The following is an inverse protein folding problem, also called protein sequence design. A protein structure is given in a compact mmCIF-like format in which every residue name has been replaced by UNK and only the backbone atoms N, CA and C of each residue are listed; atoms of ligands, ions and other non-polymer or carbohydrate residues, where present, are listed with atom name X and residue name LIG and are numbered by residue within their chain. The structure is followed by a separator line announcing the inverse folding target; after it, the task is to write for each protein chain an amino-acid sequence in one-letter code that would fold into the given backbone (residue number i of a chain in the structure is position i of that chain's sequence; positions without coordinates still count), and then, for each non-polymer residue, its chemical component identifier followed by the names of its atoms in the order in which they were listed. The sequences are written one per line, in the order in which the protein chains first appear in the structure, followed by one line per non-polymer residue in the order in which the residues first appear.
data_IF_561479983590
#
_entry.id   IF_561479983590
#
_cell.length_a   1.000
_cell.length_b   1.000
_cell.length_c   1.000
_cell.angle_alpha   90.00
_cell.angle_beta   90.00
_cell.angle_gamma   90.00
#
_symmetry.space_group_name_H-M   'P 1'
#
loop_
_entity.id
_entity.type
_entity.pdbx_description
1 polymer ?
#
# COMPACT_ATOMS: atom_id res chain seq x y z
N UNK A 1 -13.25 0.37 11.37
CA UNK A 1 -13.41 1.21 10.50
C UNK A 1 -12.53 1.02 8.96
N UNK A 2 -12.76 1.34 7.89
CA UNK A 2 -11.47 0.96 6.50
C UNK A 2 -11.45 2.30 5.83
N UNK A 3 -10.29 2.47 5.11
CA UNK A 3 -9.65 3.40 4.85
C UNK A 3 -8.81 2.81 3.55
N UNK A 4 -8.84 3.77 2.16
CA UNK A 4 -8.65 3.28 0.98
C UNK A 4 -7.56 4.91 0.36
N UNK A 5 -6.41 4.71 0.78
CA UNK A 5 -5.65 5.41 0.17
C UNK A 5 -5.34 5.34 -1.28
N UNK A 6 -5.14 3.97 -1.86
CA UNK A 6 -5.13 3.45 -3.38
C UNK A 6 -5.85 3.71 -4.00
N UNK A 7 -7.24 3.30 -3.29
CA UNK A 7 -8.33 3.95 -3.74
C UNK A 7 -8.49 5.15 -4.31
N UNK A 8 -8.47 5.92 -3.44
CA UNK A 8 -8.88 7.30 -3.78
C UNK A 8 -7.04 8.18 -4.18
N UNK A 9 -6.32 7.11 -4.91
CA UNK A 9 -5.19 8.09 -5.91
C UNK A 9 -5.81 8.45 -7.14
N UNK A 10 -7.39 7.36 -7.55
CA UNK A 10 -8.00 7.82 -8.91
C UNK A 10 -9.55 8.31 -8.45
N UNK A 11 -10.29 8.25 -7.35
CA UNK A 11 -11.87 8.63 -6.84
C UNK A 11 -10.92 10.06 -6.32
N UNK A 12 -10.44 10.11 -5.37
CA UNK A 12 -10.17 11.38 -4.86
C UNK A 12 -8.40 12.05 -4.37
N UNK A 13 -7.59 12.74 -5.68
CA UNK A 13 -6.68 12.07 -5.47
C UNK A 13 -5.72 13.86 -4.72
N UNK A 14 -6.54 13.87 -4.23
CA UNK A 14 -6.12 15.32 -3.76
C UNK A 14 -4.85 15.33 -2.67
N UNK A 15 -4.18 14.31 -2.51
CA UNK A 15 -2.98 13.57 -1.81
C UNK A 15 -2.15 13.30 -2.52
N UNK A 16 -1.94 12.65 -3.25
CA UNK A 16 -1.25 11.92 -4.63
C UNK A 16 -0.79 12.61 -5.66
N UNK A 17 0.58 12.37 -5.65
CA UNK A 17 1.78 12.61 -6.91
C UNK A 17 2.72 13.36 -6.04
N UNK A 18 3.52 13.97 -6.85
CA UNK A 18 5.07 14.55 -6.54
C UNK A 18 4.83 15.84 -6.26
N UNK A 19 4.70 16.75 -5.29
CA UNK A 19 4.96 18.05 -5.27
C UNK A 19 5.71 18.56 -5.70
N UNK A 20 5.86 19.95 -5.80
CA UNK A 20 7.01 21.09 -7.14
C UNK A 20 8.06 21.13 -5.88
N UNK A 21 8.23 21.45 -4.60
CA UNK A 21 8.95 21.19 -4.11
C UNK A 21 9.74 20.06 -4.09
N UNK A 22 9.19 18.94 -4.47
CA UNK A 22 9.61 17.58 -4.43
C UNK A 22 10.39 17.20 -5.96
N UNK A 23 10.32 17.99 -6.69
CA UNK A 23 10.93 17.40 -8.12
C UNK A 23 12.41 16.98 -8.11
N UNK A 24 13.07 18.42 -7.36
CA UNK A 24 14.58 17.41 -7.11
C UNK A 24 14.80 16.40 -6.25
N UNK A 25 14.20 15.58 -5.66
CA UNK A 25 14.36 14.58 -4.78
C UNK A 25 14.81 13.50 -5.75
N UNK A 26 15.50 12.74 -5.28
CA UNK A 26 15.59 11.20 -6.01
C UNK A 26 14.45 10.40 -6.25
N UNK A 27 14.58 9.53 -7.18
CA UNK A 27 12.66 9.10 -7.25
C UNK A 27 12.54 8.07 -6.76
N UNK A 28 13.62 7.43 -6.07
CA UNK A 28 12.98 6.98 -4.51
C UNK A 28 12.55 7.93 -3.36
N UNK A 29 13.10 9.03 -3.39
CA UNK A 29 12.63 10.09 -2.27
C UNK A 29 11.50 10.49 -2.48
N UNK A 30 11.40 10.68 -3.84
CA UNK A 30 9.81 10.78 -4.25
C UNK A 30 8.43 10.30 -4.15
N UNK A 31 9.01 9.27 -4.69
CA UNK A 31 8.22 7.71 -3.84
C UNK A 31 8.11 7.58 -2.67
N UNK A 32 9.14 8.11 -1.66
CA UNK A 32 8.79 8.22 -0.32
C UNK A 32 8.04 9.15 0.42
N UNK A 33 7.77 10.14 -0.08
CA UNK A 33 7.05 11.18 0.07
C UNK A 33 5.91 11.07 -0.06
N UNK A 34 5.16 10.62 -1.32
CA UNK A 34 4.03 10.40 -1.61
C UNK A 34 3.25 9.04 -1.08
N UNK A 35 4.06 8.23 -0.44
CA UNK A 35 3.67 7.62 0.54
C UNK A 35 3.35 7.74 1.82
N UNK A 36 4.36 8.81 2.13
CA UNK A 36 3.85 8.73 4.00
C UNK A 36 3.06 9.86 3.63
N UNK A 37 2.94 10.63 2.30
CA UNK A 37 1.40 11.34 1.98
C UNK A 37 0.12 10.46 2.07
N UNK A 38 0.07 9.09 1.68
CA UNK A 38 -1.08 8.36 1.23
C UNK A 38 -1.16 7.61 3.04
N UNK A 39 -0.16 7.39 3.57
CA UNK A 39 -0.47 6.84 4.86
C UNK A 39 -0.80 8.27 5.86
N UNK A 40 -0.60 9.37 5.65
CA UNK A 40 -1.29 10.61 6.59
C UNK A 40 -2.93 10.95 6.55
N UNK A 41 -3.14 10.55 4.49
CA UNK A 41 -4.34 10.39 4.46
C UNK A 41 -5.48 9.47 5.21
N UNK A 42 -4.68 8.03 5.07
CA UNK A 42 -5.38 7.02 5.87
C UNK A 42 -5.61 7.61 7.31
N UNK A 43 -5.03 8.26 8.10
CA UNK A 43 -4.96 8.52 9.49
C UNK A 43 -5.77 9.57 9.09
N UNK A 44 -5.65 10.76 8.68
CA UNK A 44 -6.75 11.25 8.75
C UNK A 44 -8.41 11.39 8.98
N UNK A 45 -8.59 10.34 8.24
CA UNK A 45 -9.63 9.47 7.75
C UNK A 45 -10.31 8.74 9.18
N UNK A 46 -9.20 8.34 9.62
CA UNK A 46 -8.93 7.38 11.39
C UNK A 46 -9.55 8.43 12.02
N UNK A 47 -9.27 9.24 12.29
CA UNK A 47 -9.16 10.95 13.13
C UNK A 47 -10.25 11.63 12.96
N UNK A 48 -10.36 11.35 11.68
CA UNK A 48 -11.94 11.97 11.46
C UNK A 48 -13.40 10.96 12.26
N UNK A 49 -13.15 9.53 11.97
CA UNK A 49 -14.48 9.09 12.76
C UNK A 49 -14.32 9.38 14.22
N UNK A 50 -12.63 9.11 14.88
CA UNK A 50 -12.64 9.30 15.77
C UNK A 50 -13.39 10.64 16.78
N UNK A 51 -12.76 11.58 15.87
CA UNK A 51 -13.25 12.77 16.71
C UNK A 51 -14.68 12.90 16.45
N UNK A 52 -15.48 12.47 15.56
CA UNK A 52 -16.60 12.31 15.49
C UNK A 52 -17.45 11.48 16.54
N UNK A 53 -16.72 10.47 16.99
CA UNK A 53 -17.55 9.59 17.88
C UNK A 53 -16.95 10.29 19.60
N UNK A 54 -15.99 10.58 19.30
CA UNK A 54 -15.94 12.29 20.66
C UNK A 54 -16.63 13.16 20.92
N UNK A 55 -17.26 13.62 19.65
CA UNK A 55 -18.11 14.38 20.01
C UNK A 55 -20.04 14.64 20.50
N UNK A 56 -20.11 12.93 19.91
CA UNK A 56 -21.14 12.65 20.50
C UNK A 56 -21.11 12.05 22.24
N UNK A 57 -19.61 12.31 23.12
CA UNK A 57 -19.28 11.82 24.13
C UNK A 57 -19.24 10.57 24.34
N UNK A 58 -19.01 9.34 23.00
CA UNK A 58 -18.91 8.22 23.28
C UNK A 58 -17.86 7.85 23.19
N UNK A 59 -17.10 7.12 24.10
CA UNK A 59 -15.92 6.51 24.36
C UNK A 59 -15.57 5.31 24.08
N UNK A 60 -15.38 4.69 22.38
CA UNK A 60 -14.96 3.61 22.02
C UNK A 60 -13.75 3.69 21.24
N UNK A 61 -13.17 2.24 21.61
CA UNK A 61 -11.81 2.24 21.25
C UNK A 61 -12.02 1.65 19.25
N UNK A 62 -11.30 2.67 18.25
CA UNK A 62 -11.32 2.38 17.08
C UNK A 62 -10.33 1.78 16.31
N UNK A 63 -10.69 0.52 15.43
CA UNK A 63 -9.25 -0.14 14.62
C UNK A 63 -9.81 0.21 13.22
N UNK A 64 -8.43 -0.17 12.85
CA UNK A 64 -8.57 -0.40 11.25
C UNK A 64 -8.76 -2.19 11.08
N UNK A 65 -10.47 -1.91 10.41
CA UNK A 65 -10.47 -3.50 10.04
C UNK A 65 -10.55 -3.49 8.20
N UNK A 66 -9.69 -2.60 7.90
CA UNK A 66 -9.62 -3.22 6.30
C UNK A 66 -8.97 -1.65 5.61
N UNK A 67 -7.73 -2.15 5.12
CA UNK A 67 -6.97 -1.24 4.11
C UNK A 67 -6.10 -1.94 3.83
N UNK A 68 -5.45 -1.57 2.13
CA UNK A 68 -4.18 -2.12 1.79
C UNK A 68 -4.11 -1.45 0.34
N UNK A 69 -2.94 -1.94 -0.07
CA UNK A 69 -2.40 -1.46 -1.37
C UNK A 69 -1.96 -2.47 -2.47
N UNK A 70 -2.53 -2.67 -3.46
CA UNK A 70 -2.32 -3.38 -4.66
C UNK A 70 -1.08 -3.53 -5.32
N UNK A 71 -0.60 -4.59 -5.90
CA UNK A 71 1.03 -4.34 -6.18
C UNK A 71 0.87 -4.75 -7.46
N UNK A 72 -0.76 -4.91 -8.22
CA UNK A 72 -0.34 -4.70 -9.50
C UNK A 72 -1.71 -4.14 -9.94
N UNK A 73 -2.18 -3.55 -10.97
CA UNK A 73 -3.31 -2.94 -11.70
C UNK A 73 -2.91 -2.54 -13.22
N UNK A 74 -4.02 -3.00 -13.93
CA UNK A 74 -3.91 -3.08 -15.79
C UNK A 74 -4.96 -1.54 -15.78
N UNK A 75 -5.60 -1.33 -14.89
CA UNK A 75 -6.64 -0.34 -14.74
C UNK A 75 -6.28 0.99 -14.04
N UNK A 76 -7.04 1.65 -13.38
CA UNK A 76 -7.06 3.19 -12.80
C UNK A 76 -6.02 3.35 -11.83
N UNK A 77 -5.90 2.14 -11.41
CA UNK A 77 -4.71 2.48 -10.04
C UNK A 77 -2.87 2.58 -11.00
N UNK A 78 -2.95 1.24 -12.30
CA UNK A 78 -1.73 0.86 -13.09
C UNK A 78 -1.19 1.70 -13.47
N UNK A 79 -0.44 1.48 -14.27
CA UNK A 79 0.71 2.31 -15.52
C UNK A 79 0.13 3.16 -16.57
N UNK A 80 -1.38 3.13 -17.10
CA UNK A 80 -2.03 3.92 -17.22
C UNK A 80 -2.89 4.94 -16.70
N UNK A 81 -3.15 4.97 -15.67
CA UNK A 81 -3.44 5.47 -14.32
C UNK A 81 -2.80 6.26 -13.68
N UNK A 82 -3.05 5.85 -12.18
CA UNK A 82 -2.73 6.46 -11.17
C UNK A 82 -0.85 6.11 -11.02
N UNK A 83 -0.48 5.32 -11.44
CA UNK A 83 0.97 4.87 -11.20
C UNK A 83 1.14 4.10 -9.15
N UNK A 84 -0.36 3.75 -9.29
CA UNK A 84 -0.23 3.79 -7.45
C UNK A 84 0.50 2.25 -7.46
N UNK A 85 0.20 1.10 -8.45
CA UNK A 85 0.25 -0.05 -7.74
C UNK A 85 1.56 -1.05 -7.67
N UNK A 86 2.29 -1.23 -7.66
CA UNK A 86 3.90 -1.89 -7.84
C UNK A 86 4.07 -2.84 -6.13
N UNK A 87 5.48 -3.71 -6.18
CA UNK A 87 5.22 -4.01 -4.80
C UNK A 87 5.89 -3.52 -4.11
N UNK A 88 6.76 -2.20 -4.41
CA UNK A 88 7.07 -1.53 -3.79
C UNK A 88 6.56 -0.27 -2.88
N UNK A 89 5.53 0.30 -3.52
CA UNK A 89 4.54 1.07 -2.91
C UNK A 89 3.99 0.21 -1.98
N UNK A 90 3.09 -0.91 -2.19
CA UNK A 90 2.43 -1.56 -1.22
C UNK A 90 3.69 -2.03 -0.18
N UNK A 91 5.14 -1.96 0.05
CA UNK A 91 5.54 -2.40 0.82
C UNK A 91 6.15 -1.13 1.77
N UNK A 92 6.43 -0.07 0.93
CA UNK A 92 6.22 1.77 2.00
C UNK A 92 4.76 1.32 2.78
N UNK A 93 3.72 1.42 2.08
CA UNK A 93 2.49 1.63 2.58
C UNK A 93 2.28 0.90 3.75
N UNK A 94 2.06 -0.62 3.63
CA UNK A 94 2.23 -1.71 4.71
C UNK A 94 2.85 -0.88 5.60
N UNK A 95 4.46 -0.87 5.55
CA UNK A 95 5.25 -0.98 6.67
C UNK A 95 5.22 0.27 7.58
N UNK A 96 4.66 1.99 6.85
CA UNK A 96 4.42 3.11 7.30
C UNK A 96 3.21 3.06 8.17
N UNK A 97 1.86 2.76 7.53
CA UNK A 97 0.57 1.93 8.15
C UNK A 97 0.72 1.37 9.75
N UNK A 98 1.66 -0.08 9.48
CA UNK A 98 2.11 -0.62 10.76
C UNK A 98 2.83 0.17 11.99
N UNK A 99 3.52 0.62 11.49
CA UNK A 99 4.64 1.61 12.20
C UNK A 99 3.60 2.67 13.05
N UNK A 100 2.58 3.29 12.63
CA UNK A 100 1.73 4.65 12.96
C UNK A 100 0.77 3.53 14.07
N UNK A 101 0.15 2.35 13.44
CA UNK A 101 -1.04 1.38 14.47
C UNK A 101 -0.26 1.32 15.54
N UNK A 102 0.88 0.34 15.46
CA UNK A 102 1.18 -0.02 16.42
C UNK A 102 1.63 1.01 17.32
N UNK A 103 2.44 2.23 16.68
CA UNK A 103 2.57 3.31 18.26
C UNK A 103 1.18 4.04 18.96
N UNK A 104 0.36 3.83 18.15
CA UNK A 104 -0.90 3.99 18.71
C UNK A 104 -1.91 3.01 19.26
N UNK A 105 -1.16 1.59 19.56
CA UNK A 105 -2.22 0.48 19.98
C UNK A 105 -3.30 -0.04 19.26
N UNK A 106 -3.43 0.58 17.83
CA UNK A 106 -4.35 0.28 16.79
C UNK A 106 -4.00 -1.36 16.35
N UNK A 107 -5.34 -2.40 16.66
CA UNK A 107 -5.25 -3.31 15.12
C UNK A 107 -5.30 -3.04 13.95
N UNK A 108 -4.52 -3.40 12.90
CA UNK A 108 -4.47 -3.03 11.28
C UNK A 108 -5.34 -4.62 11.10
N UNK A 109 -6.36 -4.60 10.40
CA UNK A 109 -6.63 -5.86 9.95
C UNK A 109 -6.07 -5.43 8.41
N UNK A 110 -4.82 -5.74 7.62
CA UNK A 110 -4.32 -5.16 6.58
C UNK A 110 -4.81 -6.45 5.36
N UNK A 111 -5.07 -5.83 4.44
CA UNK A 111 -5.79 -6.77 3.12
C UNK A 111 -4.42 -6.42 1.89
N UNK A 112 -4.26 -7.62 1.49
CA UNK A 112 -4.26 -9.01 2.34
C UNK A 112 -3.45 -9.94 2.70
N UNK A 113 -3.53 -11.35 3.11
CA UNK A 113 -2.29 -12.07 3.47
C UNK A 113 -1.89 -12.63 1.92
N UNK A 114 -2.88 -13.40 1.12
CA UNK A 114 -2.22 -14.13 -0.73
C UNK A 114 -3.25 -13.25 -1.26
N UNK A 115 -2.84 -13.15 -2.58
CA UNK A 115 -3.74 -12.86 -3.58
C UNK A 115 -4.96 -13.79 -3.75
N UNK A 116 -5.77 -12.85 -4.08
CA UNK A 116 -6.96 -13.88 -4.14
C UNK A 116 -7.57 -13.55 -5.83
N UNK A 117 -7.27 -14.62 -6.75
CA UNK A 117 -7.27 -14.22 -8.13
C UNK A 117 -8.99 -14.50 -8.49
N UNK A 118 -10.12 -15.09 -7.79
CA UNK A 118 -11.00 -14.85 -7.89
C UNK A 118 -12.57 -13.70 -7.80
N UNK A 119 -11.65 -12.91 -7.00
CA UNK A 119 -12.08 -10.96 -7.02
C UNK A 119 -12.61 -10.77 -8.21
N UNK A 120 -11.63 -10.35 -9.02
CA UNK A 120 -11.42 -10.18 -11.08
C UNK A 120 -11.44 -11.21 -11.43
N UNK A 121 -12.31 -12.09 -11.44
CA UNK A 121 -11.99 -13.52 -12.22
C UNK A 121 -12.15 -13.27 -14.02
N UNK A 122 -12.75 -11.95 -14.00
CA UNK A 122 -12.61 -12.23 -15.32
C UNK A 122 -11.47 -11.08 -16.18
N UNK A 123 -10.62 -10.36 -15.04
CA UNK A 123 -9.25 -9.53 -15.65
C UNK A 123 -9.05 -10.23 -14.61
N UNK A 124 -7.67 -10.97 -14.93
CA UNK A 124 -6.55 -11.40 -13.87
C UNK A 124 -5.57 -9.87 -13.87
N UNK A 125 -5.50 -9.25 -14.47
CA UNK A 125 -4.80 -7.97 -14.19
C UNK A 125 -5.26 -7.07 -13.41
N UNK A 126 -6.47 -7.02 -12.90
CA UNK A 126 -7.05 -6.92 -11.64
C UNK A 126 -6.66 -6.37 -10.55
N UNK A 127 -6.45 -4.91 -10.14
CA UNK A 127 -5.59 -4.75 -8.67
C UNK A 127 -6.49 -5.83 -7.61
N UNK A 128 -8.04 -6.23 -7.66
CA UNK A 128 -8.30 -6.74 -6.63
C UNK A 128 -7.94 -8.05 -6.34
N UNK A 129 -7.25 -8.88 -7.41
CA UNK A 129 -5.99 -10.07 -7.22
C UNK A 129 -5.19 -9.42 -6.64
N UNK A 130 -4.85 -8.44 -6.44
CA UNK A 130 -3.38 -8.35 -6.59
C UNK A 130 -2.75 -7.39 -4.93
N UNK A 131 -3.50 -7.75 -3.75
CA UNK A 131 -3.86 -7.29 -2.67
C UNK A 131 -2.76 -8.26 -1.54
N UNK A 132 -2.52 -9.19 -1.91
CA UNK A 132 -1.76 -10.11 -1.19
C UNK A 132 -0.14 -9.79 -0.81
N UNK A 133 0.55 -9.92 0.46
CA UNK A 133 1.46 -10.35 0.64
C UNK A 133 2.70 -11.21 0.16
N UNK A 134 1.63 -11.98 -0.08
CA UNK A 134 2.29 -13.02 -0.64
C UNK A 134 1.27 -13.66 -1.98
N UNK A 135 1.89 -14.21 -3.14
CA UNK A 135 1.34 -14.27 -4.29
C UNK A 135 0.56 -15.41 -4.25
N UNK A 136 -0.39 -16.20 -4.86
CA UNK A 136 -1.29 -17.12 -5.03
C UNK A 136 -0.78 -18.51 -4.74
N UNK A 137 0.86 -18.56 -5.74
CA UNK A 137 1.57 -19.72 -5.52
C UNK A 137 2.49 -19.75 -4.18
N UNK A 138 2.53 -18.64 -3.20
CA UNK A 138 3.32 -18.70 -1.87
C UNK A 138 4.53 -18.21 -2.08
N UNK A 139 5.22 -16.93 -2.90
CA UNK A 139 5.87 -16.41 -3.30
C UNK A 139 5.75 -15.17 -2.07
N UNK A 140 7.04 -14.76 -1.79
CA UNK A 140 6.80 -13.45 -0.58
C UNK A 140 6.96 -12.24 -1.37
N UNK A 141 6.22 -10.89 -1.59
CA UNK A 141 6.41 -10.34 -2.50
C UNK A 141 7.18 -9.21 -1.60
N UNK A 142 7.63 -8.19 -1.93
CA UNK A 142 8.91 -7.21 -1.85
C UNK A 142 8.71 -6.80 -0.16
N UNK A 143 7.42 -6.64 0.31
CA UNK A 143 7.26 -6.21 1.84
C UNK A 143 7.60 -7.36 3.12
N UNK A 144 7.78 -8.57 2.95
CA UNK A 144 8.54 -9.73 3.50
C UNK A 144 9.76 -10.35 3.04
N UNK A 145 10.59 -10.02 1.71
CA UNK A 145 11.53 -10.34 2.15
C UNK A 145 12.92 -10.72 2.67
N UNK A 146 12.99 -9.22 3.85
CA UNK A 146 13.43 -9.73 4.93
C UNK A 146 13.37 -10.95 5.61
N UNK A 147 11.81 -11.04 5.81
CA UNK A 147 11.45 -12.09 6.35
C UNK A 147 11.86 -13.26 6.06
N UNK A 148 12.40 -13.90 4.34
CA UNK A 148 12.60 -14.96 3.43
C UNK A 148 13.96 -14.75 4.23
N UNK A 149 14.83 -13.98 4.38
CA UNK A 149 15.68 -13.55 4.56
C UNK A 149 16.48 -14.47 5.71
N UNK A 150 15.96 -13.98 6.74
CA UNK A 150 15.69 -13.84 7.92
C UNK A 150 15.71 -15.68 8.69
N UNK A 151 15.41 -16.35 7.56
CA UNK A 151 14.95 -18.14 7.52
C UNK A 151 12.87 -17.74 8.20
N UNK A 152 12.93 -17.09 8.49
CA UNK A 152 11.18 -16.82 9.43
C UNK A 152 10.24 -17.67 8.22
N UNK A 153 10.13 -18.31 7.62
CA UNK A 153 9.30 -19.44 6.61
C UNK A 153 9.89 -20.84 6.21
N UNK A 154 11.53 -20.48 7.13
CA UNK A 154 12.40 -22.15 6.59
C UNK A 154 11.34 -23.19 7.03
N UNK A 155 11.25 -24.14 5.94
CA UNK A 155 10.44 -25.65 6.33
C UNK A 155 9.05 -25.62 5.82
N UNK A 156 8.75 -24.66 5.90
CA UNK A 156 6.74 -23.60 5.65
C UNK A 156 7.34 -23.92 3.78
N UNK A 157 5.96 -24.41 3.62
CA UNK A 157 5.42 -24.46 1.62
C UNK A 157 3.62 -24.27 2.43
N UNK A 158 3.77 -23.69 0.73
CA UNK A 158 2.28 -23.34 -0.17
C UNK A 158 2.25 -24.35 -1.01
N UNK A 159 1.59 -26.01 -1.34
CA UNK A 159 1.16 -26.34 -2.14
C UNK A 159 1.92 -27.54 -2.78
N UNK A 160 3.18 -27.57 -1.67
CA UNK A 160 4.36 -27.64 -1.87
C UNK A 160 5.33 -27.37 -2.25
N UNK A 161 5.51 -25.81 -2.84
CA UNK A 161 6.49 -24.86 -3.08
C UNK A 161 7.11 -24.21 -1.84
N UNK A 162 8.36 -24.46 -1.77
CA UNK A 162 8.76 -23.46 -0.78
C UNK A 162 8.61 -21.79 -0.96
N UNK A 163 8.43 -21.32 0.57
CA UNK A 163 7.77 -19.47 0.22
C UNK A 163 9.36 -18.85 -0.37
N UNK A 164 9.48 -18.45 -1.12
CA UNK A 164 10.85 -18.01 -2.04
C UNK A 164 10.37 -16.14 -2.09
N UNK A 165 11.47 -15.35 -2.43
CA UNK A 165 10.71 -14.36 -2.95
C UNK A 165 10.36 -14.02 -4.58
N UNK A 166 9.52 -13.01 -4.60
CA UNK A 166 8.86 -12.52 -5.77
C UNK A 166 10.36 -11.97 -6.46
N UNK A 167 10.55 -11.72 -8.23
CA UNK A 167 11.82 -11.58 -8.29
C UNK A 167 13.20 -11.93 -8.21
N UNK A 168 12.66 -13.51 -7.71
CA UNK A 168 14.08 -14.22 -7.24
C UNK A 168 15.06 -13.44 -6.13
N UNK A 169 14.54 -12.26 -5.60
CA UNK A 169 15.50 -11.02 -4.83
C UNK A 169 15.95 -10.14 -5.09
N UNK A 170 15.60 -10.00 -6.39
CA UNK A 170 16.67 -9.28 -7.37
C UNK A 170 15.91 -7.69 -7.54
N UNK A 171 16.22 -6.76 -6.27
CA UNK A 171 15.34 -5.46 -6.07
C UNK A 171 15.93 -4.71 -7.28
N UNK A 172 16.61 -4.91 -8.25
CA UNK A 172 17.29 -3.72 -9.35
C UNK A 172 16.01 -4.24 -10.13
N UNK A 173 15.57 -5.66 -10.33
CA UNK A 173 14.71 -6.13 -11.52
C UNK A 173 13.50 -5.54 -10.81
N UNK A 174 12.71 -5.68 -9.59
CA UNK A 174 11.59 -5.17 -9.10
C UNK A 174 11.24 -4.04 -9.16
N UNK A 175 12.43 -2.60 -9.29
CA UNK A 175 12.62 -1.65 -9.01
C UNK A 175 12.04 -1.14 -10.71
N UNK A 176 12.40 -2.26 -11.89
CA UNK A 176 11.85 -1.22 -12.96
C UNK A 176 10.27 -1.68 -13.42
N UNK A 177 9.82 -2.26 -12.92
CA UNK A 177 8.36 -1.97 -12.07
C UNK A 177 7.95 -0.82 -11.78
N UNK A 178 8.86 0.44 -11.00
CA UNK A 178 8.11 1.03 -10.60
C UNK A 178 8.37 2.67 -11.08
N UNK A 179 7.02 3.39 -10.67
CA UNK A 179 6.87 4.30 -11.85
C UNK A 179 7.01 5.61 -10.62
N UNK A 180 7.06 6.74 -10.95
CA UNK A 180 7.33 7.82 -10.26
C UNK A 180 5.52 8.32 -10.46
N UNK A 181 5.19 8.45 -9.56
CA UNK A 181 3.50 9.31 -9.68
C UNK A 181 3.62 10.61 -10.35
N UNK A 182 2.56 11.12 -11.21
CA UNK A 182 2.70 12.70 -11.92
C UNK A 182 3.12 13.64 -11.05
N UNK A 183 3.89 15.08 -11.49
CA UNK A 183 3.83 15.95 -10.61
C UNK A 183 2.25 16.72 -10.32
N UNK A 184 2.02 16.82 -8.98
CA UNK A 184 1.02 17.55 -8.98
C UNK A 184 1.07 19.19 -9.25
N UNK A 185 0.29 19.96 -9.57
CA UNK A 185 0.01 21.33 -9.82
C UNK A 185 -0.03 21.39 -8.12
N UNK A 186 0.83 22.39 -7.43
CA UNK A 186 -0.25 22.96 -5.89
C UNK A 186 -1.22 24.28 -6.18
N UNK A 187 -2.29 23.57 -5.82
CA UNK A 187 -3.34 24.55 -5.34
C UNK A 187 -2.25 25.14 -4.47
N UNK A 188 -2.03 26.70 -4.79
CA UNK A 188 -1.93 27.62 -3.77
C UNK A 188 -2.76 28.32 -3.07
N UNK A 189 -2.63 27.48 -1.49
CA UNK A 189 -3.52 28.18 -0.52
C UNK A 189 -3.32 29.90 -0.20
N UNK A 190 -3.69 30.12 -0.38
CA UNK A 190 -3.65 31.60 0.48
C UNK A 190 -3.65 31.90 1.87
N UNK A 191 -3.06 31.20 2.51
CA UNK A 191 -3.29 31.55 4.34
C UNK A 191 -2.47 32.67 4.81
#
# INVERSE_FOLDING_TARGET
MHTYPMHDTHYNPSFWGVLPEETELSEAGKIDAVMKRAVSYAIQQYDSVVAYIRSLGINKAVHIGETGWASHSNGFYGKEGSLATDEYKEALFYWYLHEWAREKNISCFYFEAFDEPWKDSMNPEGSENHFGLFTVDGKAKFVLWDLVDTGTFKGLSRDGQPIAKTYKGDKAKMLLDVYVPPIREAISANH
#
